data_IF_322212827196
#
_entry.id   IF_322212827196
#
_cell.length_a   1.000
_cell.length_b   1.000
_cell.length_c   1.000
_cell.angle_alpha   90.00
_cell.angle_beta   90.00
_cell.angle_gamma   90.00
#
_symmetry.space_group_name_H-M   'P 1'
#
loop_
_entity.id
_entity.type
_entity.pdbx_description
1 polymer ?
#
# COMPACT_ATOMS: atom_id res chain seq x y z
N UNK A 1 -22.34 -14.16 -41.25
CA UNK A 1 -22.66 -13.43 -42.43
C UNK A 1 -23.27 -12.03 -41.94
N UNK A 2 -22.73 -11.32 -42.37
CA UNK A 2 -22.88 -9.54 -42.50
C UNK A 2 -21.57 -8.94 -43.27
N UNK A 3 -21.63 -8.75 -44.82
CA UNK A 3 -20.72 -7.75 -45.20
C UNK A 3 -21.36 -6.71 -45.36
N UNK A 4 -20.46 -5.42 -44.97
CA UNK A 4 -20.50 -3.88 -45.33
C UNK A 4 -19.37 -3.61 -45.77
N UNK A 5 -19.34 -2.96 -46.84
CA UNK A 5 -18.26 -2.48 -47.79
C UNK A 5 -17.20 -1.18 -47.25
N UNK A 6 -15.73 -1.19 -47.34
CA UNK A 6 -14.58 -0.24 -46.85
C UNK A 6 -15.04 0.89 -48.51
N UNK A 7 -15.57 2.06 -47.75
CA UNK A 7 -15.25 3.19 -48.76
C UNK A 7 -13.83 3.72 -48.59
N UNK A 8 -13.63 3.59 -50.01
CA UNK A 8 -12.41 4.32 -50.18
C UNK A 8 -12.09 5.53 -51.40
N UNK A 9 -12.41 6.27 -50.39
CA UNK A 9 -11.98 7.94 -51.59
C UNK A 9 -10.78 8.33 -51.58
N UNK A 10 -10.61 7.79 -53.28
CA UNK A 10 -9.05 8.34 -54.46
C UNK A 10 -9.40 9.85 -54.46
N UNK A 11 -8.52 10.54 -54.26
CA UNK A 11 -7.98 11.60 -54.26
C UNK A 11 -7.44 11.92 -55.50
N UNK A 12 -7.56 12.42 -56.42
CA UNK A 12 -6.56 12.37 -57.77
C UNK A 12 -5.81 13.17 -57.65
N UNK A 13 -4.74 13.35 -57.33
CA UNK A 13 -3.43 14.12 -57.65
C UNK A 13 -3.42 14.56 -58.91
N UNK A 14 -3.73 16.05 -59.30
CA UNK A 14 -3.26 16.35 -60.66
C UNK A 14 -2.01 17.46 -60.31
N UNK A 15 -1.08 16.34 -61.10
CA UNK A 15 0.20 17.13 -61.72
C UNK A 15 -0.38 18.88 -62.11
N UNK A 16 -0.23 20.13 -62.07
CA UNK A 16 -0.08 21.13 -62.53
C UNK A 16 1.22 21.78 -61.46
N UNK A 17 2.13 22.65 -62.90
CA UNK A 17 2.89 23.58 -62.63
C UNK A 17 4.19 23.64 -62.02
N UNK A 18 5.38 23.19 -61.98
CA UNK A 18 6.70 23.19 -61.62
C UNK A 18 6.94 24.05 -62.53
N UNK A 19 6.73 25.61 -62.58
CA UNK A 19 7.55 26.72 -63.10
C UNK A 19 6.95 27.94 -62.16
N UNK A 20 8.29 27.98 -60.95
CA UNK A 20 8.02 29.42 -59.90
C UNK A 20 8.82 29.55 -58.95
N UNK A 21 8.99 28.09 -58.48
CA UNK A 21 9.18 28.48 -57.06
C UNK A 21 11.10 28.76 -56.90
N UNK A 22 11.36 29.19 -57.56
CA UNK A 22 13.10 29.43 -57.43
C UNK A 22 13.77 30.84 -57.60
N UNK A 23 12.44 31.55 -57.64
CA UNK A 23 12.76 33.33 -57.30
C UNK A 23 12.42 33.76 -56.02
N UNK A 24 11.81 33.10 -54.80
CA UNK A 24 11.10 33.46 -53.82
C UNK A 24 12.33 32.91 -52.87
N UNK A 25 13.20 32.18 -53.03
CA UNK A 25 14.29 31.15 -52.00
C UNK A 25 15.13 32.60 -52.09
N UNK A 26 15.68 33.14 -52.94
CA UNK A 26 16.30 34.36 -53.11
C UNK A 26 16.41 35.11 -52.04
N UNK A 27 15.53 35.93 -52.13
CA UNK A 27 14.71 36.45 -51.21
C UNK A 27 14.39 37.05 -49.72
N UNK A 28 14.31 35.59 -49.25
CA UNK A 28 14.86 35.29 -47.75
C UNK A 28 16.19 35.17 -47.06
N UNK A 29 16.68 34.31 -48.21
CA UNK A 29 18.33 34.72 -47.79
C UNK A 29 18.82 35.78 -47.84
N UNK A 30 18.30 36.92 -47.97
CA UNK A 30 19.03 38.34 -48.17
C UNK A 30 18.81 38.73 -46.83
N UNK A 31 17.79 38.48 -46.24
CA UNK A 31 17.03 39.42 -45.00
C UNK A 31 18.07 38.62 -43.86
N UNK A 32 18.12 37.06 -44.15
CA UNK A 32 19.16 36.84 -42.99
C UNK A 32 20.67 37.39 -42.77
N UNK A 33 21.18 38.25 -43.57
CA UNK A 33 22.44 39.34 -42.96
C UNK A 33 22.26 40.21 -42.82
N UNK A 34 20.92 41.15 -42.29
CA UNK A 34 21.47 42.06 -42.08
C UNK A 34 21.59 42.04 -40.36
N UNK A 35 22.39 42.94 -40.12
CA UNK A 35 22.98 43.15 -38.37
C UNK A 35 21.36 42.96 -37.58
N UNK A 36 21.17 42.24 -37.02
CA UNK A 36 20.40 42.18 -35.94
C UNK A 36 20.26 43.07 -35.00
N UNK A 37 19.22 44.09 -34.53
CA UNK A 37 19.58 44.72 -33.26
C UNK A 37 19.76 44.10 -32.29
N UNK A 38 21.05 44.65 -31.55
CA UNK A 38 21.01 43.59 -30.16
C UNK A 38 20.10 43.28 -29.22
N UNK A 39 18.54 43.77 -29.07
CA UNK A 39 17.59 43.52 -28.35
C UNK A 39 17.26 42.20 -28.99
N UNK A 40 17.16 42.46 -30.47
CA UNK A 40 17.02 40.76 -30.93
C UNK A 40 17.56 39.47 -30.89
N UNK A 41 18.84 39.79 -30.80
CA UNK A 41 19.71 38.57 -30.67
C UNK A 41 19.66 38.45 -29.00
N UNK A 42 19.63 39.48 -28.18
CA UNK A 42 19.04 38.97 -26.69
C UNK A 42 18.01 38.49 -26.66
N UNK A 43 16.76 38.59 -27.40
CA UNK A 43 15.82 37.50 -27.30
C UNK A 43 15.83 36.34 -27.22
N UNK A 44 16.58 36.02 -28.77
CA UNK A 44 17.56 34.54 -29.22
C UNK A 44 17.72 34.02 -28.07
N UNK A 45 18.68 34.57 -27.80
CA UNK A 45 19.92 33.79 -26.63
C UNK A 45 18.69 33.17 -25.46
N UNK A 46 17.72 34.69 -24.66
CA UNK A 46 17.03 33.70 -23.48
C UNK A 46 15.64 32.89 -24.33
N UNK A 47 15.41 32.78 -25.17
CA UNK A 47 14.83 31.56 -26.20
C UNK A 47 15.55 30.01 -26.03
N UNK A 48 16.76 30.63 -26.64
CA UNK A 48 17.68 29.14 -26.67
C UNK A 48 17.94 28.77 -25.09
N UNK A 49 18.12 29.77 -24.33
CA UNK A 49 18.61 29.47 -22.60
C UNK A 49 16.79 28.75 -21.80
N UNK A 50 16.04 28.91 -22.68
CA UNK A 50 14.74 28.10 -21.99
C UNK A 50 14.84 26.90 -22.57
N UNK A 51 15.10 26.62 -24.10
CA UNK A 51 15.17 25.46 -24.62
C UNK A 51 15.65 24.93 -24.46
N UNK A 52 17.03 24.84 -23.85
CA UNK A 52 18.11 24.24 -23.31
C UNK A 52 18.18 24.21 -21.81
N UNK A 53 17.60 24.35 -20.82
CA UNK A 53 17.04 24.59 -19.38
C UNK A 53 16.88 22.97 -19.05
N UNK A 54 17.70 22.42 -18.70
CA UNK A 54 17.62 20.56 -18.10
C UNK A 54 17.38 20.69 -16.78
N UNK A 55 16.07 20.52 -16.51
CA UNK A 55 15.33 20.02 -14.79
C UNK A 55 16.59 19.04 -14.48
N UNK A 56 16.77 17.99 -15.12
CA UNK A 56 18.01 16.82 -14.03
C UNK A 56 19.16 17.58 -13.72
N UNK A 57 19.51 18.67 -13.85
CA UNK A 57 20.96 19.42 -13.36
C UNK A 57 20.03 20.14 -12.19
N UNK A 58 18.79 20.39 -11.90
CA UNK A 58 18.26 21.23 -10.81
C UNK A 58 18.18 20.15 -9.58
N UNK A 59 18.16 18.94 -9.37
CA UNK A 59 17.80 18.27 -8.13
C UNK A 59 16.54 17.72 -8.39
N UNK A 60 15.72 18.23 -9.18
CA UNK A 60 14.29 18.00 -9.56
C UNK A 60 13.62 17.78 -10.87
N UNK A 61 14.19 16.29 -11.16
CA UNK A 61 13.40 16.55 -12.57
C UNK A 61 12.12 16.25 -12.13
N UNK A 62 11.65 16.67 -13.39
CA UNK A 62 10.45 16.65 -14.21
C UNK A 62 9.73 15.11 -14.41
N UNK A 63 9.06 14.42 -13.74
CA UNK A 63 8.20 12.86 -14.06
C UNK A 63 7.15 13.06 -13.81
N UNK A 64 6.01 12.10 -14.18
CA UNK A 64 4.61 12.20 -14.47
C UNK A 64 4.09 13.36 -14.58
N UNK A 65 3.38 13.58 -13.49
CA UNK A 65 2.57 14.44 -13.28
C UNK A 65 3.06 15.90 -13.73
N UNK A 66 4.12 16.63 -12.98
CA UNK A 66 4.76 17.20 -13.22
C UNK A 66 5.45 17.89 -14.37
N UNK A 67 5.91 16.99 -15.24
CA UNK A 67 6.32 17.11 -16.60
C UNK A 67 5.54 18.28 -17.71
N UNK A 68 4.09 18.11 -16.98
CA UNK A 68 3.43 19.10 -18.51
C UNK A 68 2.42 19.99 -17.64
N UNK A 69 3.29 20.52 -16.53
CA UNK A 69 2.99 21.38 -16.14
C UNK A 69 3.41 23.06 -16.45
N UNK A 70 2.86 24.05 -16.51
CA UNK A 70 3.22 25.55 -17.27
C UNK A 70 4.82 26.24 -16.09
N UNK A 71 5.40 26.49 -16.37
CA UNK A 71 6.56 27.27 -15.48
C UNK A 71 6.29 27.79 -14.45
N UNK A 72 5.45 28.91 -14.54
CA UNK A 72 4.55 29.74 -13.45
C UNK A 72 3.89 28.77 -12.52
N UNK A 73 3.44 27.58 -12.67
CA UNK A 73 3.31 26.81 -11.54
C UNK A 73 3.65 26.68 -10.39
N UNK A 74 5.42 26.20 -10.56
CA UNK A 74 6.54 25.95 -9.75
C UNK A 74 7.34 27.70 -9.42
N UNK A 75 7.59 28.26 -10.53
CA UNK A 75 8.69 29.28 -10.49
C UNK A 75 7.77 30.84 -10.31
N UNK A 76 7.08 31.19 -9.24
CA UNK A 76 6.15 32.15 -8.82
C UNK A 76 6.84 33.29 -8.85
N UNK A 77 6.24 34.08 -9.44
CA UNK A 77 6.84 35.78 -9.73
C UNK A 77 7.99 35.47 -10.54
N UNK A 78 8.06 34.58 -11.56
CA UNK A 78 9.72 34.23 -12.19
C UNK A 78 10.56 34.04 -11.28
N UNK A 79 10.58 33.41 -10.02
CA UNK A 79 11.72 33.15 -9.15
C UNK A 79 12.47 31.67 -9.83
N UNK A 80 12.84 31.42 -10.34
CA UNK A 80 13.39 30.44 -10.95
C UNK A 80 14.54 29.76 -9.85
N UNK A 81 15.23 30.01 -9.26
CA UNK A 81 16.04 29.68 -8.82
C UNK A 81 15.44 29.48 -6.91
N UNK A 82 15.66 28.15 -6.48
CA UNK A 82 15.36 28.14 -5.10
C UNK A 82 14.34 27.87 -4.96
N UNK A 83 13.57 27.37 -5.89
CA UNK A 83 12.34 26.74 -5.68
C UNK A 83 12.37 25.78 -4.87
N UNK A 84 11.18 25.27 -4.22
CA UNK A 84 11.66 24.01 -3.58
C UNK A 84 11.26 22.45 -3.86
N UNK A 85 12.24 21.67 -3.93
CA UNK A 85 12.29 20.63 -4.40
C UNK A 85 11.33 19.68 -3.27
N UNK A 86 11.11 19.69 -2.25
CA UNK A 86 10.44 18.78 -0.72
C UNK A 86 8.80 18.64 -1.29
N UNK A 87 8.37 17.92 -1.21
CA UNK A 87 6.61 17.41 -1.75
C UNK A 87 6.00 18.29 -1.18
N UNK A 88 6.23 18.43 0.54
CA UNK A 88 5.76 19.07 1.74
C UNK A 88 5.28 21.19 1.30
N UNK A 89 6.48 21.33 0.44
CA UNK A 89 6.76 22.54 0.44
C UNK A 89 5.88 23.17 -1.18
N UNK A 90 5.43 22.44 -1.74
CA UNK A 90 4.72 22.74 -3.05
C UNK A 90 2.79 22.29 -2.67
N UNK A 91 2.78 21.21 -2.02
CA UNK A 91 1.58 20.39 -1.42
C UNK A 91 1.05 20.61 -0.40
N UNK A 92 1.75 21.85 0.97
CA UNK A 92 1.65 21.91 1.88
C UNK A 92 0.04 23.52 2.23
N UNK A 93 -0.30 23.47 3.13
CA UNK A 93 -1.25 24.61 3.10
C UNK A 93 -0.55 25.96 3.41
N UNK A 94 -0.58 26.41 2.53
CA UNK A 94 0.07 28.17 2.90
C UNK A 94 1.37 28.15 2.00
N UNK A 95 1.71 27.60 1.22
CA UNK A 95 2.93 27.41 0.38
C UNK A 95 2.77 28.37 -0.36
N UNK A 96 3.95 28.89 -0.97
CA UNK A 96 3.83 29.82 -2.30
C UNK A 96 3.49 28.80 -3.17
N UNK A 97 3.84 27.74 -3.84
CA UNK A 97 3.36 27.16 -4.99
C UNK A 97 1.66 26.33 -4.14
N UNK A 98 1.08 26.90 -4.92
CA UNK A 98 -0.27 26.79 -4.80
C UNK A 98 -0.56 25.15 -5.15
N UNK A 99 0.01 23.97 -4.84
CA UNK A 99 -0.85 22.89 -5.54
C UNK A 99 -1.27 22.21 -4.40
N UNK A 100 -2.48 21.24 -4.89
CA UNK A 100 -3.26 20.09 -4.02
C UNK A 100 -2.49 19.58 -2.70
N UNK A 101 -3.58 19.97 -1.82
CA UNK A 101 -2.26 19.53 -0.05
C UNK A 101 -3.36 18.42 -0.24
N UNK A 102 -2.72 17.25 0.82
CA UNK A 102 -2.90 16.45 1.15
C UNK A 102 -4.22 16.40 2.30
N UNK A 103 -5.50 15.71 1.09
CA UNK A 103 -6.85 16.02 1.37
C UNK A 103 -7.74 15.77 2.94
N UNK A 104 -8.17 16.16 3.67
CA UNK A 104 -9.03 15.28 5.19
C UNK A 104 -9.01 14.50 5.32
N UNK A 105 -9.26 13.02 3.76
CA UNK A 105 -9.88 11.78 4.44
C UNK A 105 -8.61 10.95 4.09
N UNK A 106 -7.24 11.60 4.19
CA UNK A 106 -6.17 10.86 3.54
C UNK A 106 -5.84 10.46 4.90
N UNK A 107 -5.03 9.02 5.30
CA UNK A 107 -4.37 8.39 6.36
C UNK A 107 -3.42 9.66 7.06
N UNK A 108 -3.85 9.08 8.26
CA UNK A 108 -2.64 9.48 9.31
C UNK A 108 -1.26 9.29 8.54
N UNK A 109 -0.28 10.07 8.04
CA UNK A 109 1.09 9.99 7.95
C UNK A 109 2.42 11.22 8.16
N UNK A 110 3.55 10.77 8.18
CA UNK A 110 4.54 11.87 7.97
C UNK A 110 4.45 12.33 6.39
N UNK A 111 5.27 13.44 6.29
CA UNK A 111 5.31 14.24 5.13
C UNK A 111 6.66 13.70 4.17
N UNK A 112 6.81 12.17 4.80
CA UNK A 112 7.67 11.27 3.40
C UNK A 112 6.87 10.75 2.34
N UNK A 113 6.07 11.58 1.23
CA UNK A 113 5.34 11.41 0.29
C UNK A 113 5.86 10.16 -0.43
N UNK A 114 6.82 10.56 -0.90
CA UNK A 114 7.61 9.49 -1.54
C UNK A 114 7.50 8.14 -1.09
N UNK A 115 7.36 7.94 0.30
CA UNK A 115 7.47 6.10 0.80
C UNK A 115 5.59 5.69 0.65
N UNK A 116 5.05 6.28 -0.20
CA UNK A 116 3.78 5.96 -0.62
C UNK A 116 3.59 6.38 -2.07
N UNK A 117 3.59 7.62 -2.23
CA UNK A 117 3.20 8.09 -3.68
C UNK A 117 4.68 7.95 -4.65
N UNK A 118 4.39 7.66 -6.28
CA UNK A 118 5.26 7.91 -7.01
C UNK A 118 4.50 9.40 -7.99
N UNK A 119 5.12 10.07 -8.46
CA UNK A 119 4.96 11.35 -9.51
C UNK A 119 4.45 10.77 -10.74
N UNK A 120 4.43 9.61 -11.00
CA UNK A 120 3.72 8.85 -12.01
C UNK A 120 2.43 8.17 -12.01
N UNK A 121 2.71 7.76 -10.34
CA UNK A 121 0.81 7.12 -10.17
C UNK A 121 1.23 7.43 -8.86
N UNK A 122 -0.26 8.66 -8.63
CA UNK A 122 -0.12 9.14 -7.18
C UNK A 122 -1.41 8.58 -6.36
N UNK A 123 -2.51 8.55 -7.29
CA UNK A 123 -3.30 7.69 -6.83
C UNK A 123 -4.29 6.40 -7.60
N UNK A 124 -4.28 4.87 -7.41
CA UNK A 124 -4.07 4.82 -5.20
C UNK A 124 -2.20 4.79 -5.36
N UNK A 125 -1.95 5.00 -3.61
CA UNK A 125 -0.67 4.86 -3.69
C UNK A 125 -0.12 3.76 -4.34
N UNK A 126 1.04 3.56 -4.71
CA UNK A 126 1.73 2.23 -5.44
C UNK A 126 2.82 1.55 -4.54
N UNK A 127 3.63 2.83 -4.01
CA UNK A 127 4.22 1.97 -2.38
C UNK A 127 3.43 2.43 -1.04
N UNK A 128 3.78 1.37 -0.17
CA UNK A 128 3.08 1.55 0.60
C UNK A 128 4.26 0.99 1.97
N UNK A 129 4.94 2.25 2.66
CA UNK A 129 5.74 1.88 3.63
C UNK A 129 5.08 2.33 5.24
N UNK A 130 4.92 1.38 5.72
CA UNK A 130 4.17 1.17 6.82
C UNK A 130 5.01 1.81 7.94
N UNK A 131 6.29 2.38 7.95
CA UNK A 131 6.85 3.00 9.02
C UNK A 131 6.89 4.86 8.46
N UNK A 132 6.22 4.87 7.60
CA UNK A 132 4.80 6.35 7.82
C UNK A 132 4.12 6.46 7.77
N UNK A 133 3.25 5.57 8.12
CA UNK A 133 1.76 5.33 8.59
C UNK A 133 1.70 5.92 10.53
N UNK A 134 0.86 6.41 10.75
CA UNK A 134 0.09 6.59 12.15
C UNK A 134 -0.93 6.07 12.25
N UNK A 135 -1.02 6.33 13.68
CA UNK A 135 -1.68 5.68 14.26
C UNK A 135 -2.14 3.98 14.66
N UNK A 136 -3.17 3.86 14.94
CA UNK A 136 -3.43 2.07 15.36
C UNK A 136 -3.81 1.12 14.05
N UNK A 137 -3.35 0.24 14.24
CA UNK A 137 -3.78 -0.59 12.81
C UNK A 137 -4.94 -0.94 12.90
N UNK A 138 -5.60 -0.96 14.00
CA UNK A 138 -7.33 -1.39 13.50
C UNK A 138 -8.21 -0.31 12.78
N UNK A 139 -7.30 1.39 12.85
CA UNK A 139 -8.15 2.24 12.02
C UNK A 139 -8.34 2.25 10.81
N UNK A 140 -7.12 1.77 10.13
CA UNK A 140 -7.11 1.25 8.96
C UNK A 140 -7.35 -0.38 8.47
N UNK A 141 -6.67 -1.04 9.02
CA UNK A 141 -7.09 -2.77 8.90
C UNK A 141 -8.60 -3.08 9.56
N UNK A 142 -9.62 -1.97 9.05
CA UNK A 142 -11.17 -2.22 9.36
C UNK A 142 -12.16 -3.33 8.19
N UNK A 143 -11.50 -3.82 7.39
CA UNK A 143 -11.94 -4.26 6.66
C UNK A 143 -12.83 -3.69 5.52
N UNK A 144 -12.36 -2.33 5.74
CA UNK A 144 -13.19 -1.25 4.55
C UNK A 144 -12.09 -0.77 3.89
N UNK A 145 -10.63 -0.32 4.63
CA UNK A 145 -9.76 0.40 3.57
C UNK A 145 -8.64 -0.59 3.72
N UNK A 146 -8.56 -1.24 4.71
CA UNK A 146 -7.40 -2.24 4.35
C UNK A 146 -8.34 -3.55 4.89
N UNK A 147 -7.26 -4.89 4.78
CA UNK A 147 -7.69 -6.13 4.89
C UNK A 147 -7.26 -6.28 6.67
N UNK A 148 -8.81 -6.10 7.57
CA UNK A 148 -8.63 -6.57 9.08
C UNK A 148 -8.42 -8.25 9.32
N UNK A 149 -9.09 -8.45 10.45
CA UNK A 149 -8.83 -10.15 11.08
C UNK A 149 -9.87 -10.95 10.24
N UNK A 150 -9.07 -12.02 9.65
CA UNK A 150 -10.08 -13.02 8.68
C UNK A 150 -10.57 -14.05 9.34
N UNK A 151 -11.25 -14.78 8.64
CA UNK A 151 -12.40 -16.07 9.39
C UNK A 151 -11.24 -16.57 9.97
N UNK A 152 -10.38 -17.00 10.35
CA UNK A 152 -9.63 -17.60 10.69
C UNK A 152 -8.25 -17.15 11.41
N UNK A 153 -8.51 -15.89 11.55
CA UNK A 153 -8.08 -15.33 12.83
C UNK A 153 -8.24 -15.69 14.09
N UNK A 154 -7.33 -15.69 14.83
CA UNK A 154 -7.60 -15.70 16.42
C UNK A 154 -8.57 -14.74 16.96
N UNK A 155 -9.51 -15.45 18.02
CA UNK A 155 -10.36 -14.34 18.85
C UNK A 155 -9.54 -13.48 19.79
N UNK A 156 -9.31 -12.59 18.97
CA UNK A 156 -8.83 -11.44 20.09
C UNK A 156 -9.32 -9.55 20.21
N UNK A 157 -9.07 -8.98 20.88
CA UNK A 157 -9.43 -7.53 20.71
C UNK A 157 -8.01 -6.49 20.84
N UNK A 158 -6.63 -7.11 21.38
CA UNK A 158 -5.54 -7.08 21.29
C UNK A 158 -5.32 -6.29 20.16
N UNK A 159 -4.34 -5.05 19.91
CA UNK A 159 -4.00 -4.38 18.81
C UNK A 159 -2.66 -4.80 17.94
N UNK A 160 -3.03 -4.86 16.68
CA UNK A 160 -2.55 -6.01 15.67
C UNK A 160 -1.24 -5.95 16.04
N UNK A 161 0.07 -5.14 17.19
CA UNK A 161 1.24 -4.99 16.90
C UNK A 161 1.61 -5.48 17.87
N UNK A 162 0.64 -6.31 18.97
CA UNK A 162 1.37 -7.06 19.79
C UNK A 162 1.47 -7.98 19.36
N UNK A 163 1.11 -8.78 18.25
CA UNK A 163 1.48 -9.93 17.70
C UNK A 163 2.06 -9.81 16.34
N UNK A 164 1.44 -9.32 15.35
CA UNK A 164 2.30 -8.59 13.86
C UNK A 164 3.54 -7.94 14.19
N UNK A 165 4.14 -7.94 12.97
CA UNK A 165 4.95 -6.51 13.11
C UNK A 165 4.80 -6.22 11.73
N UNK A 166 5.39 -4.74 10.69
CA UNK A 166 5.18 -4.47 9.67
C UNK A 166 6.66 -5.24 8.61
N UNK A 167 7.02 -5.77 9.28
CA UNK A 167 7.79 -5.78 8.17
C UNK A 167 7.91 -7.81 7.45
N UNK A 168 7.09 -8.25 8.57
CA UNK A 168 6.72 -9.51 7.69
C UNK A 168 5.31 -10.28 8.95
N UNK A 169 4.20 -9.93 8.18
CA UNK A 169 2.92 -9.89 8.25
C UNK A 169 2.28 -11.55 8.79
N UNK A 170 3.21 -12.16 8.21
CA UNK A 170 3.55 -13.63 8.39
C UNK A 170 4.42 -14.35 10.03
N UNK A 171 3.85 -15.20 10.60
CA UNK A 171 4.75 -15.38 11.46
C UNK A 171 4.26 -14.47 12.92
N UNK A 172 2.85 -14.18 13.28
CA UNK A 172 2.44 -13.76 14.71
C UNK A 172 3.31 -14.42 15.99
N UNK A 173 3.63 -13.63 16.86
CA UNK A 173 3.27 -14.40 18.12
C UNK A 173 2.99 -14.58 18.84
N UNK A 174 2.38 -15.47 19.55
CA UNK A 174 1.42 -16.11 20.38
C UNK A 174 1.87 -16.09 21.71
N UNK A 175 1.42 -15.90 22.93
CA UNK A 175 1.48 -16.24 23.91
C UNK A 175 0.55 -16.80 24.53
N UNK A 176 0.38 -17.85 25.92
CA UNK A 176 -0.72 -17.86 26.52
C UNK A 176 -1.13 -16.99 27.82
N UNK A 177 -0.14 -16.43 28.13
CA UNK A 177 -0.24 -15.51 29.25
C UNK A 177 -1.30 -15.17 29.45
N UNK A 178 -2.61 -14.72 30.33
CA UNK A 178 -3.24 -14.31 30.62
C UNK A 178 -4.36 -15.30 30.08
N UNK A 179 -4.36 -16.36 29.19
CA UNK A 179 -5.35 -16.96 29.07
C UNK A 179 -5.90 -18.22 29.86
N UNK A 180 -7.15 -17.72 30.93
CA UNK A 180 -6.84 -18.58 32.27
C UNK A 180 -8.42 -19.54 32.04
N UNK A 181 -9.13 -19.22 30.64
CA UNK A 181 -10.53 -20.08 30.53
C UNK A 181 -10.72 -19.83 28.76
N UNK A 182 -11.79 -20.42 28.59
CA UNK A 182 -12.12 -20.61 27.21
C UNK A 182 -11.76 -21.20 26.11
N UNK A 183 -10.52 -22.32 26.69
CA UNK A 183 -9.42 -23.04 25.37
C UNK A 183 -10.11 -23.78 24.24
N UNK A 184 -11.61 -23.94 23.97
CA UNK A 184 -11.98 -24.50 23.37
C UNK A 184 -12.29 -23.77 22.45
N UNK A 185 -12.55 -22.36 22.50
CA UNK A 185 -12.86 -21.14 21.61
C UNK A 185 -11.51 -21.19 21.07
N UNK A 186 -10.37 -21.37 21.02
CA UNK A 186 -9.03 -21.15 20.52
C UNK A 186 -8.57 -23.26 19.83
N UNK A 187 -8.71 -23.82 20.77
CA UNK A 187 -8.85 -25.02 20.15
C UNK A 187 -9.61 -26.01 19.40
N UNK A 188 -10.09 -25.49 18.25
CA UNK A 188 -11.47 -25.89 17.77
C UNK A 188 -11.00 -27.12 16.40
N UNK A 189 -9.62 -27.18 16.37
CA UNK A 189 -9.10 -27.44 15.11
C UNK A 189 -9.36 -26.54 13.78
N UNK A 190 -9.81 -25.28 13.91
CA UNK A 190 -9.79 -24.11 13.02
C UNK A 190 -8.41 -23.33 13.42
N UNK A 191 -8.29 -22.86 14.28
CA UNK A 191 -7.58 -21.98 15.28
C UNK A 191 -6.25 -22.86 15.72
N UNK A 192 -6.23 -23.77 16.34
CA UNK A 192 -5.26 -24.60 16.94
C UNK A 192 -5.87 -25.86 17.04
N UNK A 193 -5.05 -27.03 17.44
CA UNK A 193 -5.31 -28.30 17.63
C UNK A 193 -6.49 -28.42 18.67
N UNK A 194 -7.47 -29.09 18.69
CA UNK A 194 -8.52 -29.23 19.44
C UNK A 194 -8.06 -30.81 20.13
N UNK A 195 -9.44 -31.33 20.85
CA UNK A 195 -9.08 -32.59 20.98
C UNK A 195 -8.78 -33.36 19.95
N UNK A 196 -8.27 -34.47 20.38
CA UNK A 196 -7.65 -35.74 19.31
C UNK A 196 -8.28 -37.01 19.72
N UNK A 197 -8.53 -37.70 18.53
CA UNK A 197 -9.30 -39.07 19.01
C UNK A 197 -8.93 -40.13 20.28
N UNK A 198 -7.77 -39.73 20.64
CA UNK A 198 -6.81 -40.51 21.80
C UNK A 198 -7.62 -39.47 22.89
N UNK A 199 -8.11 -38.24 23.18
CA UNK A 199 -8.64 -37.71 23.90
C UNK A 199 -9.59 -38.70 24.69
N UNK A 200 -9.49 -38.14 26.09
CA UNK A 200 -10.59 -38.70 27.26
C UNK A 200 -11.99 -38.47 26.81
N UNK A 201 -12.85 -39.29 26.37
CA UNK A 201 -14.09 -38.64 26.20
C UNK A 201 -14.57 -37.72 27.60
N UNK A 202 -15.17 -36.27 26.99
CA UNK A 202 -15.05 -35.44 28.13
C UNK A 202 -17.43 -35.30 27.41
N UNK A 203 -17.87 -35.56 28.41
CA UNK A 203 -18.91 -35.72 27.80
C UNK A 203 -20.05 -34.78 27.37
N UNK A 204 -21.32 -34.43 26.97
CA UNK A 204 -22.08 -34.01 26.38
C UNK A 204 -23.03 -32.95 27.64
N UNK A 205 -22.97 -32.01 27.07
CA UNK A 205 -22.10 -30.68 26.25
C UNK A 205 -20.66 -31.05 27.06
N UNK A 206 -19.70 -30.41 25.90
CA UNK A 206 -18.25 -30.44 26.41
C UNK A 206 -18.36 -29.80 28.20
N UNK A 207 -17.33 -30.42 28.66
CA UNK A 207 -16.93 -30.16 30.01
C UNK A 207 -15.66 -28.94 30.02
N UNK A 208 -15.52 -27.72 30.25
CA UNK A 208 -14.59 -26.98 30.03
C UNK A 208 -13.36 -27.39 30.18
N UNK A 209 -12.39 -27.31 29.21
CA UNK A 209 -11.25 -27.67 29.85
C UNK A 209 -10.78 -27.92 30.95
N UNK A 210 -10.47 -26.57 31.09
CA UNK A 210 -9.81 -25.93 32.52
C UNK A 210 -9.93 -26.87 33.65
N UNK A 211 -11.01 -27.59 33.98
CA UNK A 211 -11.90 -28.25 34.69
C UNK A 211 -10.76 -29.72 35.05
N UNK A 212 -9.71 -30.17 33.85
CA UNK A 212 -8.72 -30.70 33.65
C UNK A 212 -7.54 -30.53 33.40
N UNK A 213 -7.42 -29.81 32.42
CA UNK A 213 -6.03 -28.87 32.34
C UNK A 213 -5.35 -27.33 32.97
N UNK A 214 -4.44 -27.41 33.85
CA UNK A 214 -3.74 -26.25 34.59
C UNK A 214 -3.88 -25.50 33.45
N UNK A 215 -4.69 -24.19 33.76
CA UNK A 215 -4.32 -22.60 33.05
C UNK A 215 -3.05 -21.85 33.04
N UNK A 216 -2.16 -22.38 33.89
CA UNK A 216 -0.89 -21.89 34.60
C UNK A 216 0.50 -22.74 33.85
N UNK A 217 -0.17 -23.86 33.16
CA UNK A 217 1.19 -24.51 32.76
C UNK A 217 0.80 -24.59 30.79
N UNK A 218 1.43 -23.78 30.03
CA UNK A 218 1.41 -24.16 28.55
C UNK A 218 2.06 -24.59 27.99
N UNK A 219 3.02 -25.28 28.12
CA UNK A 219 4.41 -25.82 27.72
C UNK A 219 3.43 -27.40 27.23
N UNK A 220 2.60 -27.79 28.27
CA UNK A 220 1.83 -29.43 27.70
C UNK A 220 0.58 -29.64 28.04
N UNK A 221 -0.04 -29.87 27.86
CA UNK A 221 -1.95 -30.45 27.52
C UNK A 221 -1.42 -31.71 29.04
N UNK A 222 -1.09 -32.02 29.17
CA UNK A 222 -0.17 -33.41 30.15
C UNK A 222 0.58 -32.62 30.86
N UNK A 223 0.46 -32.68 32.47
CA UNK A 223 -0.55 -33.62 33.26
C UNK A 223 -2.13 -33.15 33.10
N UNK A 224 -3.03 -33.49 32.96
CA UNK A 224 -4.56 -33.27 33.45
C UNK A 224 -5.08 -34.54 34.59
N UNK A 225 -5.72 -33.35 34.90
CA UNK A 225 -6.32 -34.25 36.24
C UNK A 225 -7.14 -34.75 35.89
N UNK A 226 -7.80 -35.61 36.17
CA UNK A 226 -9.07 -36.48 35.65
C UNK A 226 -10.51 -36.44 36.90
N UNK A 227 -10.75 -35.11 36.00
CA UNK A 227 -11.90 -34.89 36.64
C UNK A 227 -13.46 -36.56 36.76
N UNK A 228 -13.47 -37.12 37.61
CA UNK A 228 -14.94 -38.16 37.49
C UNK A 228 -15.86 -37.71 36.86
N UNK A 229 -16.48 -36.38 37.65
CA UNK A 229 -18.04 -36.02 37.13
C UNK A 229 -17.91 -35.53 35.55
N UNK A 230 -16.77 -35.56 35.11
CA UNK A 230 -16.66 -35.33 33.72
C UNK A 230 -16.71 -36.10 32.53
N UNK A 231 -16.22 -37.57 33.24
CA UNK A 231 -16.18 -39.16 32.72
C UNK A 231 -16.82 -39.91 33.25
N UNK A 232 -18.35 -39.33 33.61
CA UNK A 232 -19.73 -40.23 33.85
C UNK A 232 -20.25 -41.15 32.75
N UNK A 233 -19.50 -40.82 31.65
CA UNK A 233 -20.36 -41.69 30.77
C UNK A 233 -19.11 -42.87 30.01
N UNK A 234 -18.31 -42.84 31.07
CA UNK A 234 -17.53 -44.40 31.27
C UNK A 234 -17.92 -45.53 32.08
N UNK A 235 -17.61 -46.62 32.04
CA UNK A 235 -17.44 -47.47 33.13
C UNK A 235 -15.97 -47.08 33.62
N UNK A 236 -16.24 -47.38 35.41
CA UNK A 236 -15.51 -47.14 36.34
C UNK A 236 -14.31 -48.41 35.68
N UNK A 237 -14.66 -49.60 35.29
CA UNK A 237 -13.55 -50.86 34.47
C UNK A 237 -12.72 -50.32 33.95
N UNK A 238 -13.30 -49.59 33.06
CA UNK A 238 -12.21 -48.55 31.72
C UNK A 238 -10.55 -47.71 31.68
N UNK A 239 -10.82 -47.47 32.90
CA UNK A 239 -9.97 -46.82 33.48
C UNK A 239 -8.86 -47.35 34.64
N UNK A 240 -9.90 -47.94 35.61
CA UNK A 240 -9.40 -49.11 36.90
C UNK A 240 -8.94 -50.28 37.14
N UNK A 241 -9.59 -50.65 35.88
CA UNK A 241 -8.99 -52.36 35.77
C UNK A 241 -8.04 -52.97 34.93
N UNK A 242 -7.11 -51.47 33.87
CA UNK A 242 -5.75 -51.80 33.58
C UNK A 242 -4.96 -51.40 34.73
N UNK A 243 -3.91 -52.15 34.18
CA UNK A 243 -2.67 -52.20 35.36
C UNK A 243 -1.83 -50.88 35.24
N UNK A 244 -2.23 -49.58 34.37
CA UNK A 244 -1.25 -48.51 34.07
C UNK A 244 -2.06 -47.41 35.09
N UNK A 245 -3.17 -47.48 36.26
CA UNK A 245 -3.51 -46.19 36.90
C UNK A 245 -2.74 -46.83 37.98
N UNK A 246 -1.76 -46.44 38.70
CA UNK A 246 -1.38 -46.60 39.74
C UNK A 246 -1.25 -44.86 40.44
N UNK A 247 -2.17 -45.33 41.47
CA UNK A 247 -2.47 -44.29 42.42
C UNK A 247 -3.45 -44.18 42.81
N UNK A 248 -3.85 -45.02 43.90
CA UNK A 248 -4.60 -45.13 45.24
C UNK A 248 -3.35 -45.51 45.88
#
# INVERSE_FOLDING_TARGET
MHFWPAISKHWRFGRRHRRGAFAAAALVLAIGLMPQPASAQSALNAVQSRLNFDHLTTGFELTGQHRDLPCESCHVNAIFKGTPTDCGACHGIGTVVRATAKPRNHILSTDQCGACHTPVAWNPAVNFDHTQARGSCSTCHNGTMAQGKGPTHIITDLECDACHTTLTWAGATFNHVGVTSGCAACHDNVHAVGVTATHVPIGTPVTSCESCHSPTNYTTWNPGVINHPAVSALTCASCHETANFQGM
#
